data_IF_462975331584
#
_entry.id   IF_462975331584
#
_cell.length_a   1.000
_cell.length_b   1.000
_cell.length_c   1.000
_cell.angle_alpha   90.00
_cell.angle_beta   90.00
_cell.angle_gamma   90.00
#
_symmetry.space_group_name_H-M   'P 1'
#
loop_
_entity.id
_entity.type
_entity.pdbx_description
1 polymer ?
#
# COMPACT_ATOMS: atom_id res chain seq x y z
N UNK A 1 -4.39 -16.71 -21.11
CA UNK A 1 -3.57 -16.47 -20.10
C UNK A 1 -3.97 -15.95 -18.97
N UNK A 2 -3.71 -16.94 -17.62
CA UNK A 2 -3.68 -16.25 -16.38
C UNK A 2 -2.74 -15.52 -15.94
N UNK A 3 -3.35 -14.29 -15.38
CA UNK A 3 -2.27 -13.36 -15.00
C UNK A 3 -2.56 -13.47 -13.40
N UNK A 4 -1.39 -13.04 -12.81
CA UNK A 4 -1.76 -12.95 -10.82
C UNK A 4 -0.80 -11.75 -10.38
N UNK A 5 -1.23 -11.07 -9.59
CA UNK A 5 -1.08 -9.74 -9.11
C UNK A 5 -0.24 -10.43 -7.87
N UNK A 6 1.17 -9.18 -7.57
CA UNK A 6 2.24 -9.32 -6.37
C UNK A 6 2.20 -7.89 -6.18
N UNK A 7 1.88 -7.42 -4.66
CA UNK A 7 2.14 -6.44 -4.30
C UNK A 7 2.33 -6.19 -2.67
N UNK A 8 3.31 -5.01 -2.84
CA UNK A 8 3.39 -4.66 -1.68
C UNK A 8 3.16 -3.17 -1.25
N UNK A 9 3.46 -2.81 0.00
CA UNK A 9 3.21 -1.47 0.37
C UNK A 9 4.31 -1.15 1.58
N UNK A 10 4.07 0.79 1.37
CA UNK A 10 5.36 1.09 1.85
C UNK A 10 4.07 1.91 2.82
N UNK A 11 4.44 2.30 4.49
CA UNK A 11 3.64 2.96 5.65
C UNK A 11 4.36 3.70 6.26
N UNK A 12 3.62 4.78 6.87
CA UNK A 12 4.62 6.04 7.85
C UNK A 12 4.98 5.01 8.80
N UNK A 13 6.71 5.29 8.77
CA UNK A 13 7.29 5.13 9.78
C UNK A 13 8.30 5.92 10.34
N UNK A 14 8.90 5.48 11.57
CA UNK A 14 9.78 6.18 12.58
C UNK A 14 11.16 5.24 13.12
N UNK A 15 12.31 5.85 13.36
CA UNK A 15 13.45 5.00 13.89
C UNK A 15 12.78 4.19 15.42
N UNK A 16 12.85 3.09 14.80
CA UNK A 16 12.45 2.20 16.01
C UNK A 16 10.35 1.09 15.93
N UNK A 17 10.31 1.99 15.33
CA UNK A 17 8.73 2.41 14.93
C UNK A 17 8.26 0.36 14.91
N UNK A 18 8.90 0.03 13.99
CA UNK A 18 8.86 -1.52 13.53
C UNK A 18 8.83 -2.07 15.12
N UNK A 19 9.68 -2.07 15.61
CA UNK A 19 10.41 -3.26 17.59
C UNK A 19 9.31 -2.76 18.11
N UNK A 20 8.76 -1.38 18.15
CA UNK A 20 7.56 -0.88 19.14
C UNK A 20 5.96 -1.16 18.30
N UNK A 21 6.14 -1.61 17.66
CA UNK A 21 4.77 -1.86 16.56
C UNK A 21 3.86 -0.69 16.08
N UNK A 22 4.01 0.49 15.89
CA UNK A 22 3.66 1.64 16.09
C UNK A 22 2.76 2.10 16.99
N UNK A 23 3.49 1.86 18.45
CA UNK A 23 3.08 2.35 19.75
C UNK A 23 3.34 3.35 20.39
N UNK A 24 4.38 4.27 19.54
CA UNK A 24 5.05 5.24 20.10
C UNK A 24 3.90 5.81 20.25
N UNK A 25 4.45 7.30 21.08
CA UNK A 25 3.76 8.60 21.14
C UNK A 25 3.74 9.32 19.69
N UNK A 26 2.29 9.89 19.26
CA UNK A 26 1.93 10.09 17.78
C UNK A 26 1.92 8.96 16.85
N UNK A 27 2.85 8.16 16.57
CA UNK A 27 2.75 6.95 15.49
C UNK A 27 1.55 6.32 15.04
N UNK A 28 1.10 6.81 13.81
CA UNK A 28 -0.10 5.73 13.44
C UNK A 28 0.45 5.35 12.28
N UNK A 29 0.16 3.86 12.02
CA UNK A 29 0.79 3.43 10.76
C UNK A 29 -0.42 3.77 9.61
N UNK A 30 0.13 4.70 8.22
CA UNK A 30 -0.56 4.73 7.87
C UNK A 30 -0.14 4.54 6.60
N UNK A 31 -0.89 3.93 5.46
CA UNK A 31 -0.09 3.31 4.19
C UNK A 31 0.24 4.31 2.81
N UNK A 32 1.59 4.75 2.73
CA UNK A 32 2.21 5.45 1.58
C UNK A 32 2.39 5.31 0.47
N UNK A 33 2.16 3.76 0.18
CA UNK A 33 2.53 3.93 -1.24
C UNK A 33 1.69 2.46 -1.19
N UNK A 34 1.31 1.67 -2.60
CA UNK A 34 1.27 0.64 -3.02
C UNK A 34 1.84 0.48 -4.22
N UNK A 35 2.37 -0.44 -4.16
CA UNK A 35 3.37 -1.05 -5.72
C UNK A 35 2.93 -2.91 -6.07
N UNK A 36 2.94 -2.71 -7.32
CA UNK A 36 2.71 -4.14 -7.87
C UNK A 36 2.61 -4.24 -9.33
N UNK A 37 3.16 -5.60 -9.09
CA UNK A 37 2.78 -5.95 -10.80
C UNK A 37 2.25 -7.25 -11.01
N UNK A 38 1.65 -7.23 -12.17
CA UNK A 38 0.98 -8.64 -12.61
C UNK A 38 1.87 -9.55 -13.65
N UNK A 39 2.25 -10.51 -13.36
CA UNK A 39 2.63 -11.67 -13.66
C UNK A 39 2.18 -12.46 -14.45
N UNK A 40 2.64 -13.18 -15.80
CA UNK A 40 1.90 -14.38 -16.41
C UNK A 40 2.17 -15.55 -15.79
N UNK A 41 1.04 -16.01 -15.34
CA UNK A 41 1.21 -17.65 -14.20
C UNK A 41 2.26 -18.78 -14.56
N UNK A 42 2.77 -18.60 -15.93
CA UNK A 42 3.28 -19.95 -16.15
C UNK A 42 4.68 -19.80 -16.36
N UNK A 43 4.87 -18.25 -16.93
CA UNK A 43 6.00 -17.93 -17.15
C UNK A 43 6.86 -17.13 -16.14
N UNK A 44 6.32 -16.14 -15.22
CA UNK A 44 6.68 -15.26 -14.13
C UNK A 44 7.03 -14.01 -15.55
N UNK A 45 7.01 -13.63 -16.31
CA UNK A 45 6.95 -12.48 -16.96
C UNK A 45 6.41 -11.00 -16.46
N UNK A 46 6.85 -10.14 -16.34
CA UNK A 46 5.51 -9.03 -16.39
C UNK A 46 5.06 -8.69 -17.19
N UNK A 47 3.82 -9.07 -17.25
CA UNK A 47 2.73 -8.13 -17.95
C UNK A 47 2.23 -6.73 -17.84
N UNK A 48 2.48 -6.30 -16.24
CA UNK A 48 2.39 -4.59 -16.16
C UNK A 48 2.88 -4.09 -14.58
N UNK A 49 2.78 -3.16 -14.61
CA UNK A 49 2.92 -2.78 -13.13
C UNK A 49 1.78 -1.57 -12.89
N UNK A 50 2.03 -1.24 -11.55
CA UNK A 50 1.22 -0.43 -10.77
C UNK A 50 2.02 0.60 -10.32
N UNK A 51 1.66 1.62 -9.72
CA UNK A 51 2.55 2.39 -8.16
C UNK A 51 1.33 3.69 -7.66
N UNK A 52 0.80 3.74 -7.18
CA UNK A 52 0.04 4.62 -6.44
C UNK A 52 0.98 4.91 -4.95
N UNK A 53 0.68 6.51 -4.74
CA UNK A 53 1.10 6.93 -3.63
C UNK A 53 -0.18 7.57 -2.89
N UNK A 54 -0.69 7.73 -1.53
CA UNK A 54 -1.46 7.97 -0.47
C UNK A 54 -1.05 9.08 0.05
N UNK A 55 -1.15 10.14 0.64
CA UNK A 55 -1.42 11.06 1.42
C UNK A 55 -1.54 10.78 3.11
N UNK A 56 -1.23 10.36 3.71
CA UNK A 56 -1.29 10.22 5.60
C UNK A 56 -2.20 11.68 6.04
N UNK A 57 -3.02 11.03 6.14
CA UNK A 57 -4.06 12.34 7.17
C UNK A 57 -3.41 12.42 8.34
N UNK A 58 -2.84 11.93 9.42
CA UNK A 58 -2.68 11.65 10.64
C UNK A 58 -1.37 12.13 10.74
N UNK A 59 -0.41 11.91 9.98
CA UNK A 59 1.31 12.22 9.81
C UNK A 59 1.44 12.97 8.51
N UNK A 60 1.07 13.55 8.01
CA UNK A 60 1.21 13.67 5.99
C UNK A 60 2.43 14.89 6.35
N UNK A 61 3.53 14.65 6.83
CA UNK A 61 5.13 15.02 7.13
C UNK A 61 5.74 13.71 7.31
N UNK A 62 6.28 13.38 6.09
CA UNK A 62 6.84 11.81 6.19
C UNK A 62 8.19 12.28 6.97
N UNK A 63 8.97 11.39 7.88
CA UNK A 63 9.60 11.35 9.26
C UNK A 63 11.10 10.94 7.51
N UNK A 64 12.32 11.57 8.20
CA UNK A 64 13.62 11.68 7.69
C UNK A 64 14.18 9.80 7.39
N UNK A 65 13.51 9.03 8.59
CA UNK A 65 13.89 7.80 8.63
C UNK A 65 12.80 7.04 7.14
N UNK A 66 11.73 7.32 7.06
CA UNK A 66 10.88 6.60 6.27
C UNK A 66 11.40 6.82 4.82
N UNK A 67 11.81 8.51 4.50
CA UNK A 67 12.54 8.75 3.06
C UNK A 67 13.87 7.92 3.22
N UNK A 68 14.14 8.09 4.23
CA UNK A 68 15.54 7.48 3.83
C UNK A 68 15.31 5.76 3.70
N UNK A 69 14.54 5.51 3.87
CA UNK A 69 14.23 4.33 4.09
C UNK A 69 13.88 3.33 2.54
N UNK A 70 12.63 4.16 2.05
CA UNK A 70 11.70 4.17 0.74
C UNK A 70 12.44 4.37 -0.02
N UNK A 71 12.73 5.84 -0.18
CA UNK A 71 13.22 6.62 -1.35
C UNK A 71 12.14 7.79 -1.42
N UNK A 72 11.01 7.68 -1.34
CA UNK A 72 9.76 8.34 -0.96
C UNK A 72 10.04 9.70 -0.31
N UNK A 73 9.96 10.73 -1.48
CA UNK A 73 10.18 12.29 -0.85
C UNK A 73 9.24 12.72 -0.82
N UNK A 74 9.39 13.74 0.39
CA UNK A 74 8.14 14.61 0.66
C UNK A 74 7.20 15.77 -0.48
N UNK A 75 8.34 15.91 -1.09
CA UNK A 75 7.84 16.67 -2.50
C UNK A 75 6.81 15.63 -3.29
N UNK A 76 7.62 14.96 -3.58
CA UNK A 76 7.39 13.92 -4.80
C UNK A 76 5.57 13.23 -4.12
N UNK A 77 5.49 13.36 -2.68
CA UNK A 77 4.33 12.73 -2.12
C UNK A 77 3.30 14.11 -2.20
N UNK A 78 4.09 15.04 -1.91
CA UNK A 78 2.82 16.31 -2.28
C UNK A 78 2.18 16.54 -3.59
N UNK A 79 3.02 16.14 -4.39
CA UNK A 79 2.79 16.14 -6.01
C UNK A 79 1.96 15.21 -6.59
N UNK A 80 2.03 13.80 -6.14
CA UNK A 80 1.38 12.84 -7.12
C UNK A 80 0.70 12.17 -5.88
N UNK A 81 0.31 12.21 -4.75
CA UNK A 81 -0.21 11.67 -3.37
C UNK A 81 -1.86 12.08 -3.78
N UNK A 82 -2.53 11.11 -3.37
CA UNK A 82 -3.82 10.75 -3.37
C UNK A 82 -4.58 10.74 -2.23
N UNK A 83 -5.53 10.67 -1.70
CA UNK A 83 -6.14 10.34 -1.30
C UNK A 83 -6.42 8.55 -0.70
N UNK A 84 -6.06 7.84 0.32
CA UNK A 84 -6.53 6.59 0.56
C UNK A 84 -7.76 5.68 -0.13
N UNK A 85 -8.49 6.36 -0.60
CA UNK A 85 -10.02 5.73 -0.90
C UNK A 85 -9.27 5.84 -2.53
N UNK A 86 -8.84 7.08 -3.01
CA UNK A 86 -8.63 6.84 -4.47
C UNK A 86 -7.33 5.79 -4.56
N UNK A 87 -6.76 5.95 -3.79
CA UNK A 87 -5.52 4.95 -4.51
C UNK A 87 -5.77 3.70 -4.22
N UNK A 88 -6.54 3.01 -3.06
CA UNK A 88 -7.23 1.57 -3.40
C UNK A 88 -8.25 1.59 -4.39
N UNK A 89 -9.11 2.03 -4.78
CA UNK A 89 -9.82 2.28 -5.69
C UNK A 89 -9.11 2.31 -7.37
N UNK A 90 -7.72 2.73 -7.22
CA UNK A 90 -7.41 2.76 -8.38
C UNK A 90 -6.67 1.31 -8.23
N UNK A 91 -5.94 0.72 -7.18
CA UNK A 91 -5.20 -0.62 -7.30
C UNK A 91 -6.59 -1.66 -7.33
N UNK A 92 -7.21 -1.55 -7.09
CA UNK A 92 -8.68 -2.42 -7.08
C UNK A 92 -8.99 -2.74 -9.05
N UNK A 93 -9.30 -1.37 -9.31
CA UNK A 93 -9.01 -1.18 -11.41
C UNK A 93 -7.72 -2.04 -11.48
N UNK A 94 -6.58 -1.95 -11.04
CA UNK A 94 -5.94 -2.24 -12.19
C UNK A 94 -5.62 -3.73 -11.37
N UNK A 95 -6.18 -4.44 -10.57
CA UNK A 95 -6.07 -5.75 -10.09
C UNK A 95 -7.37 -6.69 -11.17
N UNK A 96 -8.35 -5.95 -11.08
CA UNK A 96 -9.56 -6.47 -12.00
C UNK A 96 -9.96 -7.78 -11.24
N UNK A 97 -10.33 -8.67 -11.89
CA UNK A 97 -10.98 -10.10 -11.50
C UNK A 97 -9.75 -11.06 -11.45
N UNK A 98 -8.10 -10.57 -11.08
CA UNK A 98 -7.00 -11.59 -11.27
C UNK A 98 -6.81 -11.70 -9.66
N UNK A 99 -6.43 -12.68 -9.44
CA UNK A 99 -5.43 -12.73 -7.91
C UNK A 99 -4.41 -11.86 -7.53
N UNK A 100 -4.55 -11.10 -6.17
CA UNK A 100 -3.73 -10.59 -5.81
C UNK A 100 -3.25 -11.15 -4.52
N UNK A 101 -1.81 -11.16 -4.30
CA UNK A 101 -0.99 -11.69 -3.03
C UNK A 101 0.03 -10.62 -3.20
N UNK A 102 0.44 -10.50 -1.37
CA UNK A 102 1.37 -10.03 -0.99
C UNK A 102 1.98 -10.83 -0.02
N UNK A 103 3.12 -10.73 0.78
CA UNK A 103 4.17 -11.12 1.48
C UNK A 103 3.67 -10.67 2.96
N UNK A 104 3.10 -11.14 3.41
CA UNK A 104 2.88 -11.06 5.13
C UNK A 104 1.63 -10.97 5.51
N UNK A 105 1.01 -9.65 5.80
CA UNK A 105 -0.15 -9.05 6.19
C UNK A 105 -0.73 -7.81 5.51
N UNK A 106 -0.18 -7.39 4.34
CA UNK A 106 -0.35 -5.96 3.67
C UNK A 106 -1.83 -5.65 3.50
N UNK A 107 -2.59 -6.90 3.10
CA UNK A 107 -3.95 -7.53 2.99
C UNK A 107 -4.74 -6.95 3.96
N UNK A 108 -4.13 -7.61 5.15
CA UNK A 108 -5.24 -7.12 6.37
C UNK A 108 -4.83 -5.29 6.81
N UNK A 109 -3.89 -4.95 6.52
CA UNK A 109 -3.53 -3.49 6.56
C UNK A 109 -4.34 -2.32 5.55
N UNK A 110 -4.80 -2.69 4.78
CA UNK A 110 -5.31 -2.07 3.25
C UNK A 110 -7.08 -1.93 4.09
N UNK A 111 -7.12 -3.04 4.75
CA UNK A 111 -8.45 -3.42 5.18
C UNK A 111 -8.56 -2.57 6.38
N UNK A 112 -8.06 -2.58 7.30
CA UNK A 112 -7.80 -2.29 8.76
C UNK A 112 -7.99 -0.38 8.26
N UNK A 113 -6.98 0.02 7.70
CA UNK A 113 -6.85 1.58 7.03
C UNK A 113 -8.51 1.65 6.53
N UNK A 114 -9.11 0.98 5.44
CA UNK A 114 -10.02 1.06 4.99
C UNK A 114 -11.44 1.14 6.09
N UNK A 115 -11.37 0.89 6.62
CA UNK A 115 -12.59 0.47 8.01
C UNK A 115 -12.08 1.69 8.98
N UNK A 116 -11.21 2.80 9.08
CA UNK A 116 -11.02 3.67 9.70
C UNK A 116 -11.09 4.60 9.14
N UNK A 117 -10.66 4.89 7.86
CA UNK A 117 -10.99 5.97 7.14
C UNK A 117 -12.77 5.85 6.35
N UNK A 118 -13.40 4.88 6.81
CA UNK A 118 -14.75 4.95 6.41
C UNK A 118 -14.67 4.64 4.98
N UNK A 119 -13.59 4.32 4.20
CA UNK A 119 -13.36 3.68 2.76
C UNK A 119 -14.39 2.98 2.24
N UNK A 120 -15.06 1.88 2.76
CA UNK A 120 -16.09 1.29 2.72
C UNK A 120 -15.77 0.11 2.69
N UNK A 121 -15.52 -1.49 2.54
CA UNK A 121 -15.35 -2.85 2.85
C UNK A 121 -14.41 -2.58 1.32
N UNK A 122 -12.69 -2.63 1.58
CA UNK A 122 -12.21 -2.55 0.38
C UNK A 122 -12.11 -3.98 -0.55
N UNK A 123 -12.05 -4.79 -0.25
CA UNK A 123 -12.17 -6.18 -1.04
C UNK A 123 -13.35 -7.64 -0.77
N UNK A 124 -14.05 -7.60 -1.67
CA UNK A 124 -14.35 -9.31 -1.82
C UNK A 124 -13.31 -10.42 -1.88
N UNK A 125 -12.87 -10.74 -0.59
CA UNK A 125 -12.12 -12.17 -0.62
C UNK A 125 -11.22 -12.55 -1.85
N UNK A 126 -10.29 -12.10 -2.28
CA UNK A 126 -8.94 -12.38 -2.85
C UNK A 126 -7.54 -12.82 -2.75
N UNK A 127 -7.31 -12.77 -1.27
CA UNK A 127 -6.13 -13.26 -0.68
C UNK A 127 -6.65 -14.53 -0.36
N UNK A 128 -5.69 -15.74 -1.21
CA UNK A 128 -5.48 -17.08 -0.44
C UNK A 128 -4.67 -16.92 0.22
N UNK A 129 -4.92 -17.19 1.50
CA UNK A 129 -3.51 -17.38 2.74
C UNK A 129 -2.83 -19.19 2.39
#
# INVERSE_FOLDING_TARGET
MSEVIIFDTEYTAWEGSRERRWRGPGEVREIVQIGAVSLRAESLDEAGQFEVLMRPERNPVLSSYFTALTGISQAELQRAGRSFSDGVARFRQFVGPRTAYCYGVDDQFIVDQGLRQNAGHPWPSFFAH
#
